data_IF_941278955421
#
_entry.id   IF_941278955421
#
_cell.length_a   1.000
_cell.length_b   1.000
_cell.length_c   1.000
_cell.angle_alpha   90.00
_cell.angle_beta   90.00
_cell.angle_gamma   90.00
#
_symmetry.space_group_name_H-M   'P 1'
#
loop_
_entity.id
_entity.type
_entity.pdbx_description
1 polymer ?
#
# COMPACT_ATOMS: atom_id res chain seq x y z
N UNK A 1 15.18 23.26 7.40
CA UNK A 1 13.63 24.70 7.57
C UNK A 1 13.16 24.81 9.33
N UNK A 2 13.81 25.74 9.89
CA UNK A 2 13.31 25.96 11.45
C UNK A 2 11.58 25.53 11.73
N UNK A 3 11.18 24.96 12.75
CA UNK A 3 9.44 24.89 13.20
C UNK A 3 9.17 25.98 12.89
N UNK A 4 9.62 27.10 12.85
CA UNK A 4 8.91 28.51 12.52
C UNK A 4 8.82 28.54 11.21
N UNK A 5 9.79 28.51 10.13
CA UNK A 5 9.26 28.18 8.99
C UNK A 5 8.02 27.66 8.20
N UNK A 6 8.32 26.12 8.77
CA UNK A 6 7.07 25.30 8.34
C UNK A 6 5.16 25.68 8.55
N UNK A 7 5.43 26.61 9.55
CA UNK A 7 3.86 27.16 10.03
C UNK A 7 3.99 28.63 8.88
N UNK A 8 5.04 29.04 8.59
CA UNK A 8 4.71 30.06 7.47
C UNK A 8 4.90 29.90 6.26
N UNK A 9 4.78 28.64 5.62
CA UNK A 9 4.27 27.92 4.77
C UNK A 9 3.09 27.75 4.36
N UNK A 10 2.83 27.79 3.20
CA UNK A 10 1.48 27.18 2.38
C UNK A 10 1.59 25.48 3.03
N UNK A 11 0.75 24.48 3.36
CA UNK A 11 0.57 23.08 3.92
C UNK A 11 0.58 22.43 2.35
N UNK A 12 1.50 21.17 2.08
CA UNK A 12 1.61 20.59 1.46
C UNK A 12 0.65 19.46 1.29
N UNK A 13 -0.09 18.65 1.03
CA UNK A 13 -0.26 16.79 1.00
C UNK A 13 0.27 16.10 0.28
N UNK A 14 0.29 14.89 0.80
CA UNK A 14 0.86 13.64 0.57
C UNK A 14 -0.38 12.79 0.60
N UNK A 15 -0.87 11.67 -0.19
CA UNK A 15 -1.44 10.35 0.04
C UNK A 15 -1.09 9.37 -0.09
N UNK A 16 -1.62 8.26 0.86
CA UNK A 16 -1.14 6.77 0.88
C UNK A 16 -2.30 5.88 0.60
N UNK A 17 -2.34 5.04 -0.22
CA UNK A 17 -3.51 3.88 -0.03
C UNK A 17 -3.03 2.72 -0.39
N UNK A 18 -3.48 1.51 0.80
CA UNK A 18 -3.40 0.96 0.87
C UNK A 18 -3.75 -0.17 0.08
N UNK A 19 -4.13 -1.52 -0.24
CA UNK A 19 -4.52 -2.39 -1.19
C UNK A 19 -5.00 -3.74 -0.48
N UNK A 20 -5.67 -4.27 -1.45
CA UNK A 20 -5.51 -6.18 -1.64
C UNK A 20 -4.45 -6.66 -2.43
N UNK A 21 -3.76 -7.40 -2.69
CA UNK A 21 -3.77 -8.43 -3.52
C UNK A 21 -4.35 -9.61 -3.64
N UNK A 22 -5.27 -9.87 -4.81
CA UNK A 22 -6.20 -10.72 -4.79
C UNK A 22 -5.88 -11.55 -6.20
N UNK A 23 -6.04 -12.93 -5.88
CA UNK A 23 -6.14 -14.05 -7.36
C UNK A 23 -7.48 -13.04 -7.88
N UNK A 24 -7.18 -13.40 -9.63
CA UNK A 24 -8.14 -12.75 -10.74
C UNK A 24 -8.97 -13.37 -11.07
N UNK A 25 -9.20 -14.31 -10.78
CA UNK A 25 -10.34 -15.81 -10.94
C UNK A 25 -11.36 -15.19 -9.53
N UNK A 26 -10.58 -15.99 -8.54
CA UNK A 26 -11.25 -16.24 -7.17
C UNK A 26 -11.72 -14.87 -5.96
N UNK A 27 -11.14 -14.17 -6.45
CA UNK A 27 -10.68 -12.91 -5.54
C UNK A 27 -10.50 -13.16 -4.21
N UNK A 28 -9.94 -14.34 -3.55
CA UNK A 28 -9.11 -14.48 -2.74
C UNK A 28 -7.91 -14.05 -2.29
N UNK A 29 -7.27 -13.39 -1.17
CA UNK A 29 -5.80 -12.87 -0.68
C UNK A 29 -5.22 -13.80 -1.50
N UNK A 30 -3.83 -12.83 -1.96
CA UNK A 30 -2.72 -13.88 -2.49
C UNK A 30 -1.47 -12.89 -2.25
N UNK A 31 -0.79 -13.83 -1.53
CA UNK A 31 0.31 -12.94 -0.59
C UNK A 31 1.64 -12.96 -2.06
N UNK A 32 1.24 -12.41 -2.73
CA UNK A 32 1.54 -11.67 -4.11
C UNK A 32 2.57 -10.40 -3.65
N UNK A 33 2.40 -9.34 -2.98
CA UNK A 33 2.92 -7.95 -2.92
C UNK A 33 4.52 -8.11 -3.27
N UNK A 34 5.27 -9.05 -2.61
CA UNK A 34 6.43 -9.32 -2.87
C UNK A 34 6.96 -9.25 -4.43
N UNK A 35 6.01 -10.09 -5.23
CA UNK A 35 6.28 -10.14 -6.68
C UNK A 35 6.21 -9.15 -7.52
N UNK A 36 5.18 -8.40 -6.90
CA UNK A 36 4.27 -7.21 -7.20
C UNK A 36 5.52 -5.82 -7.37
N UNK A 37 6.39 -6.05 -6.59
CA UNK A 37 7.22 -4.74 -5.94
C UNK A 37 8.83 -5.19 -5.95
N UNK A 38 9.23 -6.08 -6.93
CA UNK A 38 10.47 -6.20 -7.79
C UNK A 38 10.99 -4.59 -8.52
N UNK A 39 11.86 -4.21 -7.80
CA UNK A 39 12.06 -3.24 -8.30
C UNK A 39 12.73 -2.88 -10.05
N UNK A 40 13.02 -4.69 -10.02
CA UNK A 40 13.38 -4.62 -12.03
C UNK A 40 12.22 -4.58 -12.63
N UNK A 41 10.75 -5.17 -12.00
CA UNK A 41 9.74 -5.40 -12.98
C UNK A 41 8.72 -4.26 -12.58
N UNK A 42 8.61 -3.52 -11.91
CA UNK A 42 7.80 -2.60 -10.95
C UNK A 42 7.88 -1.36 -12.05
N UNK A 43 6.41 -0.48 -12.79
CA UNK A 43 6.34 0.12 -13.69
C UNK A 43 7.15 1.67 -13.23
N UNK A 44 7.61 2.46 -14.40
CA UNK A 44 8.51 3.85 -13.46
C UNK A 44 7.64 4.46 -13.31
N UNK A 45 6.18 4.42 -12.96
CA UNK A 45 5.39 5.74 -12.59
C UNK A 45 5.22 5.16 -11.19
N UNK A 46 5.42 3.90 -10.70
CA UNK A 46 5.57 3.06 -9.19
C UNK A 46 6.61 2.94 -8.33
N UNK A 47 7.69 3.25 -9.16
CA UNK A 47 9.09 3.40 -8.81
C UNK A 47 9.16 4.35 -7.47
N UNK A 48 9.78 3.62 -6.37
CA UNK A 48 9.53 4.64 -5.51
C UNK A 48 9.03 5.05 -4.67
N UNK A 49 7.23 4.65 -4.95
CA UNK A 49 5.93 5.24 -4.17
C UNK A 49 5.17 3.82 -4.14
N UNK A 50 5.95 2.78 -3.79
CA UNK A 50 5.29 1.73 -3.33
C UNK A 50 5.82 0.97 -2.54
N UNK A 51 4.99 0.37 -1.67
CA UNK A 51 5.84 -0.15 -0.23
C UNK A 51 5.40 -1.95 -0.17
N UNK A 52 5.59 -2.67 0.89
CA UNK A 52 5.36 -3.46 1.72
C UNK A 52 4.46 -2.94 2.62
N UNK A 53 3.14 -3.96 3.69
CA UNK A 53 2.21 -3.38 4.45
C UNK A 53 3.04 -5.07 5.15
N UNK A 54 1.95 -4.88 6.61
CA UNK A 54 2.13 -6.03 7.29
C UNK A 54 1.89 -7.60 6.90
N UNK A 55 1.52 -7.74 5.68
CA UNK A 55 1.02 -8.98 5.46
C UNK A 55 1.23 -9.40 4.23
N UNK A 56 1.75 -10.09 3.28
CA UNK A 56 2.14 -10.50 2.22
C UNK A 56 1.25 -10.16 0.70
N UNK A 57 -0.22 -9.97 1.27
CA UNK A 57 -1.97 -9.41 1.06
C UNK A 57 -1.97 -8.21 0.18
N UNK A 58 -1.20 -7.32 0.89
CA UNK A 58 -1.85 -6.02 1.56
C UNK A 58 -0.15 -5.00 1.00
N UNK A 59 -0.43 -3.71 0.27
CA UNK A 59 0.77 -3.42 -0.01
C UNK A 59 0.13 -1.79 -0.19
N UNK A 60 1.26 -1.10 0.04
CA UNK A 60 0.88 1.09 -0.19
C UNK A 60 1.31 1.20 -1.43
N UNK A 61 0.52 2.67 -1.91
CA UNK A 61 1.26 3.53 -2.67
C UNK A 61 1.05 5.28 -2.41
N UNK A 62 2.14 5.66 -2.39
CA UNK A 62 2.37 7.08 -2.36
C UNK A 62 2.01 7.79 -3.34
N UNK A 63 1.97 9.20 -3.49
CA UNK A 63 2.08 10.54 -3.77
C UNK A 63 3.31 10.89 -3.62
N UNK A 64 4.05 11.86 -4.32
CA UNK A 64 4.92 12.80 -4.13
C UNK A 64 3.75 14.02 -3.51
N UNK A 65 4.86 15.10 -2.64
CA UNK A 65 4.05 15.72 -2.11
C UNK A 65 3.68 16.95 -2.88
N UNK A 66 2.18 17.15 -3.18
CA UNK A 66 1.52 17.77 -3.56
C UNK A 66 1.06 19.41 -3.30
N UNK A 67 0.95 21.02 -3.61
CA UNK A 67 0.85 21.85 -3.39
C UNK A 67 -0.70 21.88 -3.32
N UNK A 68 -1.51 21.02 -4.04
CA UNK A 68 -3.09 20.98 -4.47
C UNK A 68 -3.68 19.96 -4.64
N UNK A 69 -4.93 19.26 -3.58
CA UNK A 69 -5.98 18.53 -4.36
C UNK A 69 -6.12 17.51 -5.14
N UNK A 70 -5.97 18.67 -6.28
CA UNK A 70 -6.11 18.22 -8.04
C UNK A 70 -4.80 17.60 -8.11
N UNK A 71 -3.61 18.08 -7.82
CA UNK A 71 -2.51 17.72 -7.99
C UNK A 71 -2.57 16.20 -7.37
N UNK A 72 -2.37 16.12 -6.06
CA UNK A 72 -2.75 14.62 -5.99
C UNK A 72 -3.44 13.79 -5.95
N UNK A 73 -4.70 14.32 -6.22
CA UNK A 73 -5.71 12.98 -6.97
C UNK A 73 -5.26 12.38 -8.58
N UNK A 74 -4.58 13.62 -9.40
CA UNK A 74 -4.46 13.59 -10.58
C UNK A 74 -3.17 11.84 -10.54
N UNK A 75 -2.02 12.61 -9.70
CA UNK A 75 -1.26 11.76 -9.30
C UNK A 75 -1.52 10.17 -8.54
N UNK A 76 -2.60 9.88 -7.93
CA UNK A 76 -3.00 8.63 -7.46
C UNK A 76 -3.84 8.14 -8.84
N UNK A 77 -4.36 8.75 -9.49
CA UNK A 77 -5.43 7.80 -10.34
C UNK A 77 -4.51 7.46 -11.67
N UNK A 78 -2.86 8.16 -11.82
CA UNK A 78 -1.82 7.76 -13.06
C UNK A 78 -1.69 6.59 -12.60
N UNK A 79 -1.10 6.00 -10.89
CA UNK A 79 -0.65 5.21 -10.00
C UNK A 79 -1.38 3.93 -9.56
N UNK A 80 -2.82 4.46 -9.93
CA UNK A 80 -3.57 3.15 -9.34
C UNK A 80 -3.52 2.42 -11.02
N UNK A 81 -3.69 3.24 -12.17
CA UNK A 81 -3.88 2.70 -13.73
C UNK A 81 -2.70 1.83 -13.86
N UNK A 82 -1.38 2.58 -13.40
CA UNK A 82 -0.49 1.17 -13.50
C UNK A 82 -0.43 -0.21 -12.71
N UNK A 83 -0.75 0.63 -11.61
CA UNK A 83 -0.99 -0.66 -10.51
C UNK A 83 -2.13 -1.28 -11.24
N UNK A 84 -2.91 -1.48 -11.35
CA UNK A 84 -4.02 -2.32 -11.85
C UNK A 84 -3.71 -3.18 -13.19
N UNK A 85 -2.56 -2.56 -14.10
CA UNK A 85 -2.35 -3.00 -15.35
C UNK A 85 -0.84 -3.44 -14.77
N UNK A 86 -0.09 -3.42 -13.89
CA UNK A 86 0.93 -4.52 -13.44
C UNK A 86 0.51 -5.95 -13.01
N UNK A 87 -0.64 -5.37 -11.60
CA UNK A 87 -1.44 -6.62 -11.36
C UNK A 87 -1.80 -7.47 -12.70
N UNK A 88 -2.22 -7.18 -13.13
CA UNK A 88 -3.16 -7.73 -14.27
C UNK A 88 -2.25 -8.41 -15.40
N UNK A 89 -0.98 -8.10 -15.13
CA UNK A 89 0.23 -8.75 -16.14
C UNK A 89 0.66 -9.60 -15.16
N UNK A 90 0.50 -9.86 -13.80
CA UNK A 90 0.75 -10.79 -13.73
C UNK A 90 -0.53 -12.04 -12.96
N UNK A 91 -1.75 -12.16 -13.24
CA UNK A 91 -2.88 -12.60 -13.25
C UNK A 91 -3.12 -12.66 -11.94
N UNK A 92 -2.99 -11.41 -11.24
CA UNK A 92 -3.71 -10.63 -10.18
C UNK A 92 -4.69 -9.38 -10.04
N UNK A 93 -5.35 -8.97 -9.15
CA UNK A 93 -5.91 -7.79 -8.77
C UNK A 93 -5.49 -7.20 -8.11
N UNK A 94 -6.13 -5.85 -7.74
CA UNK A 94 -5.88 -5.35 -6.81
C UNK A 94 -7.24 -4.27 -6.09
N UNK A 95 -7.19 -5.02 -4.82
CA UNK A 95 -8.58 -4.83 -4.26
C UNK A 95 -8.90 -3.02 -3.52
N UNK A 96 -9.24 -1.90 -3.86
CA UNK A 96 -9.46 -1.24 -2.62
C UNK A 96 -10.65 -1.11 -1.91
N UNK A 97 -10.42 -1.70 -0.27
CA UNK A 97 -11.35 -1.97 1.04
C UNK A 97 -10.69 -2.10 1.68
N UNK A 98 -11.56 -1.33 2.98
CA UNK A 98 -11.08 -1.00 4.23
C UNK A 98 -10.45 -2.43 4.91
N UNK A 99 -11.80 -3.59 4.34
CA UNK A 99 -11.61 -4.42 5.24
C UNK A 99 -11.75 -5.89 3.85
N UNK A 100 -10.86 -7.09 3.51
CA UNK A 100 -11.47 -7.67 2.80
C UNK A 100 -12.36 -8.84 3.47
N UNK A 101 -13.39 -9.08 2.48
CA UNK A 101 -15.11 -9.80 3.18
C UNK A 101 -14.40 -11.30 3.97
N UNK A 102 -13.70 -11.94 2.96
CA UNK A 102 -13.57 -13.52 3.81
C UNK A 102 -11.99 -13.54 3.81
N UNK A 103 -10.99 -12.66 3.87
CA UNK A 103 -9.92 -12.69 4.97
C UNK A 103 -9.76 -13.15 5.97
N UNK A 104 -8.71 -13.87 6.32
CA UNK A 104 -8.66 -14.28 7.96
C UNK A 104 -7.23 -14.21 8.50
N UNK A 105 -6.69 -13.55 9.43
CA UNK A 105 -5.70 -13.20 9.72
C UNK A 105 -4.60 -13.89 10.19
N UNK A 106 -5.31 -15.03 10.31
CA UNK A 106 -4.81 -16.37 11.34
C UNK A 106 -4.14 -17.84 9.82
N UNK A 107 -4.16 -17.43 8.83
CA UNK A 107 -4.66 -17.76 7.32
C UNK A 107 -3.13 -17.46 6.36
N UNK A 108 -3.07 -15.99 6.80
CA UNK A 108 -2.18 -15.35 5.75
C UNK A 108 -0.81 -15.03 6.15
N UNK A 109 0.51 -15.26 5.28
CA UNK A 109 1.65 -14.80 6.15
C UNK A 109 2.02 -12.77 6.05
N UNK A 110 2.40 -12.95 7.03
CA UNK A 110 2.67 -11.29 7.24
C UNK A 110 4.48 -11.24 6.78
N UNK A 111 4.74 -9.90 6.31
CA UNK A 111 5.66 -9.49 5.35
C UNK A 111 6.98 -9.97 6.35
N UNK A 112 7.68 -10.06 5.62
CA UNK A 112 9.46 -10.42 6.74
C UNK A 112 10.11 -8.61 6.76
N UNK A 113 10.56 -9.16 7.45
CA UNK A 113 11.32 -7.46 8.24
C UNK A 113 11.37 -7.27 9.34
N UNK A 114 12.67 -6.75 9.57
CA UNK A 114 12.79 -6.66 11.40
C UNK A 114 11.66 -5.96 11.99
N UNK A 115 11.57 -4.70 11.33
CA UNK A 115 10.39 -3.45 11.51
C UNK A 115 9.01 -4.44 12.10
N UNK A 116 8.48 -5.17 10.94
CA UNK A 116 7.13 -5.75 11.59
C UNK A 116 7.22 -6.86 12.47
N UNK A 117 8.34 -7.71 12.82
CA UNK A 117 8.65 -8.74 13.80
C UNK A 117 8.68 -7.86 15.18
N UNK A 118 9.36 -6.49 15.08
CA UNK A 118 9.33 -5.57 16.09
C UNK A 118 7.87 -5.12 16.83
N UNK A 119 7.44 -4.75 15.56
CA UNK A 119 5.71 -4.14 15.77
C UNK A 119 4.94 -5.83 16.70
N UNK A 120 4.92 -6.49 15.88
CA UNK A 120 4.49 -8.28 16.44
C UNK A 120 4.68 -8.24 17.81
N UNK A 121 5.64 -8.59 18.04
CA UNK A 121 6.23 -8.34 19.21
C UNK A 121 5.82 -7.72 20.60
N UNK A 122 5.94 -6.28 20.45
CA UNK A 122 5.71 -5.11 20.90
C UNK A 122 3.82 -5.22 21.14
N UNK A 123 3.17 -5.24 20.30
CA UNK A 123 2.05 -5.14 19.90
C UNK A 123 1.44 -6.28 20.32
N UNK A 124 1.88 -7.29 19.95
CA UNK A 124 0.67 -8.51 19.69
C UNK A 124 -0.24 -8.99 19.08
N UNK A 125 -1.30 -9.38 19.91
CA UNK A 125 -2.63 -9.71 19.20
C UNK A 125 -3.38 -8.65 18.44
N UNK A 126 -3.58 -7.06 18.81
CA UNK A 126 -3.82 -6.60 18.14
C UNK A 126 -2.86 -6.14 16.68
N UNK A 127 -1.87 -6.11 16.74
CA UNK A 127 -1.54 -6.25 15.41
C UNK A 127 -1.40 -7.43 14.42
N UNK A 128 -1.56 -8.79 15.13
CA UNK A 128 -1.27 -9.72 13.95
C UNK A 128 -2.92 -10.35 13.29
N UNK A 129 -3.98 -9.20 14.18
CA UNK A 129 -5.25 -9.08 13.34
C UNK A 129 -5.21 -8.01 12.55
N UNK A 130 -4.64 -6.99 12.35
CA UNK A 130 -4.64 -5.66 11.44
C UNK A 130 -4.25 -6.11 10.18
N UNK A 131 -5.39 -6.75 9.73
CA UNK A 131 -5.88 -7.16 8.03
C UNK A 131 -6.33 -5.96 7.06
N UNK A 132 -6.38 -4.37 7.63
CA UNK A 132 -7.12 -3.35 7.62
C UNK A 132 -6.02 -2.78 6.24
N UNK A 133 -6.66 -2.35 4.94
CA UNK A 133 -5.86 -1.82 4.80
C UNK A 133 -6.90 0.01 4.35
N UNK A 134 -5.99 0.92 4.29
CA UNK A 134 -6.43 2.32 4.61
C UNK A 134 -6.36 3.41 3.45
N UNK A 135 -6.55 4.54 3.49
CA UNK A 135 -6.67 5.98 2.80
C UNK A 135 -5.84 6.75 3.56
N UNK A 136 -4.71 7.46 3.36
CA UNK A 136 -4.21 8.29 4.58
C UNK A 136 -3.51 9.40 3.91
N UNK A 137 -4.17 10.80 4.38
CA UNK A 137 -3.86 11.90 4.02
C UNK A 137 -2.86 12.79 5.01
#
# INVERSE_FOLDING_TARGET
MSGREAFDSEGTLGVEEEYFVVDAETLEPVPASDALLDENDVPAELKGHVGTELFKFVFETTTETAETLEGAREEMRRKRAALVEHAGDHGYEVLAAGLHPSARWDEHEHAEGERYRQQLDRIRYPQHRNITAGLHV
#
